data_IF_354891961147
#
_entry.id   IF_354891961147
#
_cell.length_a   1.000
_cell.length_b   1.000
_cell.length_c   1.000
_cell.angle_alpha   90.00
_cell.angle_beta   90.00
_cell.angle_gamma   90.00
#
_symmetry.space_group_name_H-M   'P 1'
#
loop_
_entity.id
_entity.type
_entity.pdbx_description
1 polymer ?
#
# COMPACT_ATOMS: atom_id res chain seq x y z
N UNK A 1 -28.53 -21.71 -8.83
CA UNK A 1 -27.43 -22.82 -9.52
C UNK A 1 -26.90 -22.04 -10.73
N UNK A 2 -26.26 -21.09 -10.03
CA UNK A 2 -24.97 -20.53 -10.49
C UNK A 2 -23.84 -19.93 -9.43
N UNK A 3 -22.80 -20.25 -8.90
CA UNK A 3 -21.98 -20.09 -8.16
C UNK A 3 -21.35 -19.41 -8.67
N UNK A 4 -20.79 -18.02 -8.10
CA UNK A 4 -20.23 -16.92 -8.89
C UNK A 4 -18.81 -17.38 -8.99
N UNK A 5 -18.31 -17.27 -9.90
CA UNK A 5 -16.93 -17.24 -10.03
C UNK A 5 -15.52 -15.88 -9.39
N UNK A 6 -14.24 -16.73 -9.37
CA UNK A 6 -13.42 -16.02 -8.84
C UNK A 6 -13.23 -14.86 -8.66
N UNK A 7 -13.44 -14.32 -10.10
CA UNK A 7 -12.89 -12.72 -10.26
C UNK A 7 -14.22 -12.13 -9.96
N UNK A 8 -15.33 -13.07 -10.34
CA UNK A 8 -16.70 -11.98 -9.47
C UNK A 8 -17.02 -12.07 -8.19
N UNK A 9 -16.45 -12.76 -7.49
CA UNK A 9 -16.03 -12.90 -5.63
C UNK A 9 -15.20 -11.79 -5.83
N UNK A 10 -14.43 -11.52 -6.28
CA UNK A 10 -13.10 -10.58 -5.70
C UNK A 10 -13.81 -9.07 -6.44
N UNK A 11 -14.02 -9.24 -6.92
CA UNK A 11 -14.77 -7.77 -7.82
C UNK A 11 -15.77 -7.86 -6.91
N UNK A 12 -16.65 -8.32 -6.59
CA UNK A 12 -17.66 -8.05 -5.57
C UNK A 12 -17.11 -7.80 -4.24
N UNK A 13 -16.14 -8.23 -3.27
CA UNK A 13 -15.82 -7.75 -2.54
C UNK A 13 -14.83 -6.78 -2.42
N UNK A 14 -14.30 -6.46 -3.29
CA UNK A 14 -14.01 -4.53 -3.45
C UNK A 14 -15.10 -4.02 -4.02
N UNK A 15 -15.68 -4.12 -4.92
CA UNK A 15 -17.37 -3.03 -4.67
C UNK A 15 -17.79 -2.97 -3.10
N UNK A 16 -17.83 -3.92 -2.72
CA UNK A 16 -18.72 -3.96 -1.08
C UNK A 16 -17.23 -3.26 -0.41
N UNK A 17 -16.10 -2.83 -0.26
CA UNK A 17 -15.11 -2.34 0.40
C UNK A 17 -15.13 -1.63 0.18
N UNK A 18 -15.40 -0.72 -1.03
CA UNK A 18 -15.02 0.33 -1.43
C UNK A 18 -16.59 1.49 -1.26
N UNK A 19 -18.23 0.94 -1.63
CA UNK A 19 -19.06 1.75 -0.58
C UNK A 19 -19.34 1.96 0.76
N UNK A 20 -18.15 1.12 1.28
CA UNK A 20 -18.80 1.11 2.53
C UNK A 20 -19.97 0.14 3.06
N UNK A 21 -19.82 -1.25 2.38
CA UNK A 21 -20.73 -1.88 2.42
C UNK A 21 -20.27 -2.72 3.60
N UNK A 22 -21.52 -3.18 4.54
CA UNK A 22 -21.21 -3.65 6.29
C UNK A 22 -21.44 -4.72 6.76
N UNK A 23 -22.54 -5.63 5.80
CA UNK A 23 -23.30 -6.92 6.38
C UNK A 23 -22.30 -7.81 6.13
N UNK A 24 -22.35 -8.47 7.76
CA UNK A 24 -21.30 -9.21 8.64
C UNK A 24 -21.73 -10.18 7.90
N UNK A 25 -22.57 -10.73 7.45
CA UNK A 25 -23.00 -12.49 7.20
C UNK A 25 -22.43 -12.47 5.42
N UNK A 26 -22.52 -11.17 4.76
CA UNK A 26 -22.40 -11.32 3.53
C UNK A 26 -20.47 -11.43 3.56
N UNK A 27 -19.66 -10.45 4.37
CA UNK A 27 -18.82 -10.92 4.43
C UNK A 27 -17.56 -12.25 5.31
N UNK A 28 -18.38 -12.74 5.85
CA UNK A 28 -18.55 -13.71 6.19
C UNK A 28 -18.89 -15.25 5.24
N UNK A 29 -19.79 -15.15 3.81
CA UNK A 29 -19.42 -15.58 2.96
C UNK A 29 -18.65 -15.93 2.22
N UNK A 30 -18.02 -14.13 2.19
CA UNK A 30 -16.85 -13.68 1.60
C UNK A 30 -15.37 -14.63 1.77
N UNK A 31 -15.54 -14.07 2.87
CA UNK A 31 -14.25 -14.90 3.62
C UNK A 31 -13.80 -16.35 3.86
N UNK A 32 -14.84 -16.78 3.82
CA UNK A 32 -15.10 -18.58 3.52
C UNK A 32 -14.78 -18.76 2.42
N UNK A 33 -15.78 -18.46 1.06
CA UNK A 33 -16.03 -18.58 -0.19
C UNK A 33 -14.43 -18.03 -0.85
N UNK A 34 -13.72 -17.17 -0.70
CA UNK A 34 -12.10 -16.91 -1.06
C UNK A 34 -10.98 -17.39 -0.25
N UNK A 35 -11.24 -17.37 0.98
CA UNK A 35 -10.14 -18.45 1.59
C UNK A 35 -9.84 -19.97 0.64
N UNK A 36 -10.77 -20.31 0.60
CA UNK A 36 -10.29 -22.06 -0.01
C UNK A 36 -10.39 -21.67 -1.78
N UNK A 37 -10.17 -20.55 -2.37
CA UNK A 37 -9.95 -20.88 -3.28
C UNK A 37 -8.29 -19.61 -3.51
N UNK A 38 -7.94 -19.04 -2.92
CA UNK A 38 -6.64 -18.25 -2.54
C UNK A 38 -5.74 -18.44 -3.78
N UNK A 39 -5.37 -19.90 -4.02
CA UNK A 39 -4.19 -20.39 -4.89
C UNK A 39 -4.76 -20.68 -5.58
N UNK A 40 -5.87 -19.98 -6.47
CA UNK A 40 -6.68 -19.66 -8.06
C UNK A 40 -6.52 -18.64 -8.69
N UNK A 41 -6.18 -17.72 -7.09
CA UNK A 41 -6.64 -16.22 -7.35
C UNK A 41 -4.90 -15.59 -8.50
N UNK A 42 -5.18 -14.57 -9.23
CA UNK A 42 -4.28 -13.63 -9.98
C UNK A 42 -4.18 -13.16 -9.08
N UNK A 43 -3.24 -11.88 -9.26
CA UNK A 43 -3.04 -10.87 -9.23
C UNK A 43 -3.75 -9.61 -8.89
N UNK A 44 -5.01 -9.62 -9.72
CA UNK A 44 -5.93 -8.42 -9.50
C UNK A 44 -7.19 -9.15 -8.64
N UNK A 45 -7.39 -11.07 -8.48
CA UNK A 45 -7.82 -10.88 -7.27
C UNK A 45 -7.57 -10.95 -6.15
N UNK A 46 -6.73 -11.05 -5.88
CA UNK A 46 -5.62 -10.66 -4.86
C UNK A 46 -6.11 -9.23 -4.12
N UNK A 47 -5.66 -8.15 -5.47
CA UNK A 47 -5.65 -6.92 -5.08
C UNK A 47 -7.36 -6.70 -4.49
N UNK A 48 -8.17 -6.95 -5.20
CA UNK A 48 -9.74 -6.43 -5.14
C UNK A 48 -9.96 -7.48 -4.12
N UNK A 49 -9.37 -8.61 -3.90
CA UNK A 49 -10.04 -8.82 -2.53
C UNK A 49 -9.60 -8.30 -1.19
N UNK A 50 -8.54 -8.02 -1.29
CA UNK A 50 -7.87 -6.86 -0.23
C UNK A 50 -8.53 -5.82 0.07
N UNK A 51 -8.43 -5.15 -1.16
CA UNK A 51 -9.41 -4.42 -1.20
C UNK A 51 -10.45 -3.93 -0.67
N UNK A 52 -11.56 -5.19 -1.07
CA UNK A 52 -12.85 -5.93 0.00
C UNK A 52 -13.21 -5.57 1.02
N UNK A 53 -11.68 -6.37 1.95
CA UNK A 53 -11.49 -6.17 3.24
C UNK A 53 -11.04 -5.34 3.81
N UNK A 54 -10.79 -3.79 3.40
CA UNK A 54 -10.17 -2.80 3.43
C UNK A 54 -11.45 -1.82 4.16
N UNK A 55 -12.54 -2.05 4.49
CA UNK A 55 -14.00 -1.77 5.12
C UNK A 55 -13.64 -1.13 6.22
N UNK A 56 -12.93 0.07 6.72
CA UNK A 56 -13.10 0.47 8.75
C UNK A 56 -14.05 0.14 9.13
N UNK A 57 -14.98 0.13 8.70
CA UNK A 57 -16.28 -0.28 9.28
C UNK A 57 -16.27 -1.56 9.98
N UNK A 58 -15.68 -2.53 9.21
CA UNK A 58 -15.58 -4.10 9.73
C UNK A 58 -14.54 -4.25 10.20
N UNK A 59 -14.84 -4.82 11.23
CA UNK A 59 -14.10 -5.52 12.51
C UNK A 59 -14.02 -6.81 12.27
N UNK A 60 -12.89 -7.04 12.29
CA UNK A 60 -12.70 -8.58 12.42
C UNK A 60 -10.87 -9.14 11.71
N UNK A 61 -10.57 -10.65 12.31
CA UNK A 61 -9.70 -11.41 11.68
C UNK A 61 -10.13 -11.99 10.62
N UNK A 62 -10.08 -11.95 9.28
CA UNK A 62 -10.55 -12.48 8.19
C UNK A 62 -9.67 -13.44 7.84
N UNK A 63 -9.95 -15.01 7.30
CA UNK A 63 -9.17 -16.33 7.49
C UNK A 63 -8.69 -16.18 5.65
N UNK A 64 -9.44 -15.17 4.92
CA UNK A 64 -8.87 -14.81 3.77
C UNK A 64 -7.56 -14.35 2.84
N UNK A 65 -7.53 -12.97 4.49
CA UNK A 65 -6.48 -12.07 4.55
C UNK A 65 -4.80 -12.66 4.59
N UNK A 66 -5.30 -13.56 5.72
CA UNK A 66 -4.20 -14.68 6.41
C UNK A 66 -3.97 -15.38 5.35
N UNK A 67 -4.63 -15.85 4.60
CA UNK A 67 -4.37 -16.84 3.51
C UNK A 67 -3.72 -16.53 1.73
N UNK A 68 -4.05 -15.26 2.12
CA UNK A 68 -3.24 -14.52 0.83
C UNK A 68 -1.64 -13.91 0.93
N UNK A 69 -1.97 -13.84 2.61
CA UNK A 69 -0.29 -12.84 3.33
C UNK A 69 0.34 -14.19 3.16
N UNK A 70 0.09 -15.65 3.39
CA UNK A 70 1.25 -17.12 3.35
C UNK A 70 1.20 -17.25 1.97
N UNK A 71 0.10 -16.76 0.78
CA UNK A 71 0.56 -17.43 -0.22
C UNK A 71 1.87 -16.13 -0.99
N UNK A 72 1.46 -15.22 -0.64
CA UNK A 72 2.42 -13.93 -1.02
C UNK A 72 3.27 -14.13 -0.74
N UNK A 73 3.62 -14.32 0.65
CA UNK A 73 5.39 -14.77 1.38
C UNK A 73 5.89 -15.85 0.40
N UNK A 74 4.84 -16.98 -0.12
CA UNK A 74 5.76 -17.68 -1.05
C UNK A 74 6.33 -17.48 -2.24
N UNK A 75 5.93 -16.78 -2.43
CA UNK A 75 5.71 -16.00 -4.21
C UNK A 75 6.70 -14.87 -4.48
N UNK A 76 6.92 -14.43 -3.15
CA UNK A 76 7.03 -13.23 -3.09
C UNK A 76 8.36 -12.35 -4.12
N UNK A 77 9.88 -13.56 -4.33
CA UNK A 77 10.49 -13.17 -5.37
C UNK A 77 9.95 -13.01 -6.66
N UNK A 78 8.81 -13.35 -7.32
CA UNK A 78 8.01 -13.12 -8.50
C UNK A 78 7.23 -12.12 -8.65
N UNK A 79 6.74 -12.05 -7.27
CA UNK A 79 5.63 -10.15 -6.84
C UNK A 79 6.30 -9.41 -8.18
N UNK A 80 5.51 -8.56 -9.02
CA UNK A 80 6.18 -6.89 -9.60
C UNK A 80 5.95 -5.94 -8.33
N UNK A 81 7.06 -5.56 -8.50
CA UNK A 81 7.08 -3.93 -7.93
C UNK A 81 5.34 -3.37 -7.60
N UNK A 82 4.50 -3.16 -8.83
CA UNK A 82 3.55 -2.97 -8.47
C UNK A 82 2.59 -3.26 -7.41
N UNK A 83 2.51 -4.93 -7.69
CA UNK A 83 1.77 -5.76 -6.94
C UNK A 83 1.88 -5.35 -5.10
N UNK A 84 3.58 -5.47 -4.83
CA UNK A 84 4.03 -5.00 -3.57
C UNK A 84 4.06 -4.19 -2.80
N UNK A 85 3.92 -2.79 -3.73
CA UNK A 85 3.39 -1.60 -3.67
C UNK A 85 1.62 -1.29 -3.16
N UNK A 86 1.26 -2.17 -3.58
CA UNK A 86 -0.27 -2.20 -3.34
C UNK A 86 -0.44 -2.79 -2.54
N UNK A 87 0.08 -3.87 -2.27
CA UNK A 87 -0.08 -4.84 -0.84
C UNK A 87 0.43 -3.97 0.13
N UNK A 88 1.96 -3.32 0.16
CA UNK A 88 2.51 -2.70 1.56
C UNK A 88 1.25 -1.31 1.71
N UNK A 89 0.97 -1.31 0.98
CA UNK A 89 0.04 0.23 0.93
C UNK A 89 -1.33 -0.29 1.80
N UNK A 90 -2.25 -1.23 1.02
CA UNK A 90 -3.31 -1.95 1.68
C UNK A 90 -3.10 -2.57 3.07
N UNK A 91 -1.92 -3.64 3.21
CA UNK A 91 -1.41 -3.66 4.69
C UNK A 91 -1.57 -2.23 5.87
N UNK A 92 -0.71 -1.43 5.24
CA UNK A 92 -0.32 -0.11 5.83
C UNK A 92 -1.75 0.32 6.06
N UNK A 93 -2.33 0.83 5.27
CA UNK A 93 -3.82 1.34 5.81
C UNK A 93 -4.73 1.09 6.72
N UNK A 94 -4.71 -0.48 6.75
CA UNK A 94 -5.17 -2.09 7.53
C UNK A 94 -4.91 -1.40 8.93
N UNK A 95 -3.69 -0.87 9.02
CA UNK A 95 -2.98 -1.27 9.96
C UNK A 95 -2.78 -2.70 10.67
N UNK A 96 -2.51 -3.76 9.51
CA UNK A 96 -2.93 -5.23 9.75
C UNK A 96 -1.52 -5.73 8.93
N UNK A 97 -0.98 -6.88 8.44
CA UNK A 97 0.19 -7.54 8.03
C UNK A 97 0.81 -8.35 9.08
N UNK A 98 1.56 -9.08 9.14
CA UNK A 98 2.50 -9.70 10.07
C UNK A 98 3.47 -9.02 9.41
N UNK A 99 4.45 -9.02 10.70
CA UNK A 99 5.76 -8.12 10.44
C UNK A 99 6.74 -8.80 9.43
N UNK A 100 6.82 -9.68 9.54
CA UNK A 100 7.03 -11.49 8.65
C UNK A 100 7.32 -10.60 6.87
N UNK A 101 6.14 -10.66 7.07
CA UNK A 101 5.10 -10.32 5.19
C UNK A 101 5.46 -8.94 4.91
N UNK A 102 5.75 -8.01 5.83
CA UNK A 102 6.30 -6.30 5.59
C UNK A 102 7.43 -6.28 5.18
N UNK A 103 8.27 -7.07 5.84
CA UNK A 103 9.47 -7.22 5.45
C UNK A 103 10.13 -7.91 4.38
N UNK A 104 9.38 -9.07 3.94
CA UNK A 104 9.59 -9.34 2.72
C UNK A 104 9.51 -8.70 1.48
N UNK A 105 8.13 -8.28 1.65
CA UNK A 105 7.51 -6.99 0.78
C UNK A 105 8.53 -5.97 0.58
N UNK A 106 8.95 -5.49 1.46
CA UNK A 106 10.03 -4.27 1.63
C UNK A 106 11.51 -4.79 0.88
N UNK A 107 11.83 -6.40 1.45
CA UNK A 107 13.34 -6.84 0.91
C UNK A 107 13.23 -6.69 -0.49
N UNK A 108 11.72 -6.93 -1.47
CA UNK A 108 11.79 -7.34 -2.26
C UNK A 108 12.04 -5.91 -3.07
N UNK A 109 11.23 -5.06 -2.95
CA UNK A 109 11.44 -3.70 -3.26
C UNK A 109 12.85 -2.94 -3.03
N UNK A 110 13.65 -3.76 -2.04
CA UNK A 110 15.08 -2.84 -2.10
C UNK A 110 15.85 -4.25 -3.23
N UNK A 111 15.45 -5.43 -3.04
CA UNK A 111 16.00 -5.82 -4.25
C UNK A 111 15.95 -5.88 -5.95
N UNK A 112 14.55 -4.91 -5.95
CA UNK A 112 14.35 -4.29 -7.46
C UNK A 112 15.02 -3.52 -7.60
N UNK A 113 15.06 -2.31 -6.78
CA UNK A 113 15.67 -1.12 -6.91
C UNK A 113 17.03 -1.53 -6.82
N UNK A 114 17.86 -2.30 -6.06
CA UNK A 114 18.82 -2.20 -6.35
C UNK A 114 19.47 -2.63 -7.67
N UNK A 115 18.70 -3.80 -8.36
CA UNK A 115 18.82 -4.28 -9.79
C UNK A 115 18.82 -3.41 -10.49
N UNK A 116 17.96 -2.42 -10.82
CA UNK A 116 17.36 -2.06 -11.56
C UNK A 116 17.78 -0.69 -11.67
N UNK A 117 18.02 0.04 -10.58
CA UNK A 117 18.59 1.46 -10.16
C UNK A 117 17.57 2.53 -10.98
N UNK A 118 17.02 2.37 -12.25
CA UNK A 118 16.22 3.32 -13.21
C UNK A 118 14.64 3.31 -13.45
N UNK A 119 14.58 1.68 -13.21
CA UNK A 119 13.45 1.03 -13.90
C UNK A 119 12.37 1.96 -13.12
N UNK A 120 12.24 2.14 -11.69
CA UNK A 120 10.88 2.35 -10.87
C UNK A 120 10.87 3.65 -11.02
N UNK A 121 9.57 4.03 -10.70
CA UNK A 121 8.87 5.59 -10.66
C UNK A 121 8.95 5.87 -9.60
N UNK A 122 9.47 7.05 -8.93
CA UNK A 122 9.51 7.85 -7.64
C UNK A 122 8.58 7.41 -7.05
N UNK A 123 6.93 7.44 -7.65
CA UNK A 123 5.91 7.71 -7.76
C UNK A 123 5.60 6.37 -6.65
N UNK A 124 5.91 4.73 -7.58
CA UNK A 124 5.97 3.39 -7.08
C UNK A 124 6.58 3.37 -5.66
N UNK A 125 7.91 3.63 -5.64
CA UNK A 125 8.99 3.82 -4.51
C UNK A 125 7.99 4.80 -3.21
N UNK A 126 7.57 6.06 -3.58
CA UNK A 126 6.84 6.89 -2.25
C UNK A 126 5.72 6.13 -1.82
N UNK A 127 4.52 5.08 -2.64
CA UNK A 127 3.36 4.66 -1.96
C UNK A 127 3.93 3.33 -1.40
N UNK A 128 4.96 2.82 -1.89
CA UNK A 128 5.76 1.84 -1.14
C UNK A 128 6.21 2.07 0.32
N UNK A 129 6.76 3.13 0.28
CA UNK A 129 7.62 3.41 1.61
C UNK A 129 6.08 4.54 3.02
N UNK A 130 5.28 4.97 1.60
CA UNK A 130 3.82 5.42 2.61
C UNK A 130 3.56 4.52 3.03
N UNK A 131 3.23 2.97 2.34
CA UNK A 131 2.10 1.97 2.83
C UNK A 131 3.58 1.43 3.93
N UNK A 132 4.53 1.05 4.07
CA UNK A 132 5.42 0.69 5.42
C UNK A 132 5.19 1.31 6.32
N UNK A 133 5.60 3.09 6.04
CA UNK A 133 5.38 4.07 7.25
C UNK A 133 4.13 3.73 8.49
N UNK A 134 3.08 3.29 7.51
CA UNK A 134 1.98 3.08 8.65
C UNK A 134 2.08 2.14 8.90
N UNK A 135 2.82 0.71 8.74
CA UNK A 135 2.83 -0.38 9.68
C UNK A 135 3.89 -0.33 10.75
N UNK A 136 4.32 0.96 11.12
CA UNK A 136 5.26 1.57 12.38
C UNK A 136 6.95 0.94 12.22
N UNK A 137 7.20 0.51 11.11
CA UNK A 137 8.21 -0.20 10.76
C UNK A 137 9.44 0.69 10.62
N UNK A 138 10.42 1.34 11.59
CA UNK A 138 12.14 2.28 10.80
C UNK A 138 12.60 1.36 10.53
N UNK A 139 13.16 1.66 9.08
CA UNK A 139 14.26 1.59 8.54
C UNK A 139 15.30 2.62 8.13
N UNK A 140 16.32 2.31 8.34
CA UNK A 140 17.31 3.49 8.06
C UNK A 140 17.99 3.24 6.76
N UNK A 141 17.73 1.83 6.18
CA UNK A 141 17.78 0.82 4.75
C UNK A 141 16.85 1.54 3.80
N UNK A 142 16.49 3.11 3.73
CA UNK A 142 15.56 3.21 3.06
C UNK A 142 15.84 4.88 2.65
N UNK A 143 16.97 5.31 3.37
CA UNK A 143 17.67 7.00 3.70
C UNK A 143 17.66 6.94 1.63
N UNK A 144 18.58 6.17 1.09
CA UNK A 144 19.04 6.24 -0.51
C UNK A 144 17.49 6.68 -1.23
N UNK A 145 16.31 5.91 -1.27
CA UNK A 145 14.92 5.66 -1.57
C UNK A 145 14.59 6.77 -1.56
N UNK A 146 14.19 7.26 -0.31
CA UNK A 146 13.60 8.86 0.29
C UNK A 146 15.05 10.16 -0.29
N UNK A 147 15.83 10.02 -0.24
CA UNK A 147 16.48 10.57 -1.03
C UNK A 147 16.08 11.16 -2.48
N UNK A 148 16.28 9.80 -3.06
CA UNK A 148 15.75 10.18 -4.67
C UNK A 148 14.07 10.51 -4.57
N UNK A 149 13.46 10.26 -4.13
CA UNK A 149 12.10 10.35 -4.20
C UNK A 149 11.72 12.24 -4.02
N UNK A 150 12.59 12.77 -2.72
CA UNK A 150 12.78 14.13 -2.37
C UNK A 150 13.89 15.18 -3.47
N UNK A 151 14.45 14.64 -4.31
CA UNK A 151 14.91 14.86 -5.84
C UNK A 151 13.96 15.24 -6.60
N UNK A 152 12.76 14.31 -6.81
CA UNK A 152 11.96 14.54 -7.48
C UNK A 152 10.59 15.10 -6.75
N UNK A 153 10.87 15.94 -6.12
CA UNK A 153 9.47 16.40 -5.06
C UNK A 153 8.88 17.80 -6.33
N UNK A 154 9.44 18.00 -7.27
CA UNK A 154 9.22 19.14 -8.04
C UNK A 154 8.16 18.84 -9.06
N UNK A 155 7.90 17.36 -9.02
CA UNK A 155 6.88 16.79 -10.10
C UNK A 155 5.92 16.31 -9.44
N UNK A 156 5.47 16.20 -8.59
CA UNK A 156 4.35 15.65 -7.18
C UNK A 156 3.23 16.39 -7.22
N UNK A 157 1.97 16.33 -7.45
CA UNK A 157 0.88 16.40 -6.73
C UNK A 157 0.81 16.94 -5.38
N UNK A 158 0.21 17.59 -5.05
CA UNK A 158 -0.45 17.89 -3.89
C UNK A 158 -0.24 16.71 -2.42
N UNK A 159 -1.13 15.82 -3.18
CA UNK A 159 -1.92 14.76 -2.21
C UNK A 159 -0.47 14.33 -2.03
N UNK A 160 0.39 14.03 -3.27
CA UNK A 160 2.00 12.99 -2.92
C UNK A 160 2.77 13.85 -1.66
N UNK A 161 2.82 15.01 -2.18
CA UNK A 161 3.73 16.02 -0.93
C UNK A 161 2.91 15.66 0.56
N UNK A 162 1.67 15.38 0.68
CA UNK A 162 1.24 15.38 1.99
C UNK A 162 1.21 14.02 2.40
N UNK A 163 1.72 12.68 1.60
CA UNK A 163 1.74 11.43 1.94
C UNK A 163 3.59 11.75 1.88
N UNK A 164 4.58 11.84 1.18
CA UNK A 164 5.88 12.39 1.71
C UNK A 164 6.14 13.22 2.76
N UNK A 165 5.56 14.21 3.01
CA UNK A 165 5.41 15.05 4.49
C UNK A 165 5.35 14.27 5.59
N UNK A 166 4.46 13.14 5.28
CA UNK A 166 3.65 12.34 6.38
C UNK A 166 4.40 11.43 6.66
N UNK A 167 5.43 10.94 5.34
CA UNK A 167 6.39 9.89 5.95
C UNK A 167 7.80 10.64 6.60
N UNK A 168 7.76 12.14 6.09
CA UNK A 168 9.69 12.43 6.83
C UNK A 168 9.57 12.97 8.09
N UNK A 169 8.32 13.32 8.68
CA UNK A 169 7.71 13.64 9.51
C UNK A 169 7.97 12.39 10.99
N UNK A 170 8.25 10.76 10.25
CA UNK A 170 9.14 10.02 11.00
C UNK A 170 10.21 9.66 11.11
N UNK A 171 11.23 10.50 10.20
CA UNK A 171 12.26 10.54 10.25
C UNK A 171 13.05 12.32 10.53
N UNK A 172 13.08 12.35 11.82
CA UNK A 172 13.43 13.96 12.38
C UNK A 172 14.70 13.49 12.95
N UNK A 173 15.94 12.73 12.89
CA UNK A 173 17.14 12.49 13.56
C UNK A 173 17.89 12.70 11.91
N UNK A 174 17.48 13.64 11.01
CA UNK A 174 18.36 13.45 9.84
C UNK A 174 18.15 14.97 8.95
N UNK A 175 19.44 15.73 9.00
CA UNK A 175 19.00 16.98 8.81
C UNK A 175 18.83 17.47 7.53
N UNK A 176 19.21 16.66 6.42
CA UNK A 176 18.61 16.27 5.30
C UNK A 176 17.08 16.73 4.81
N UNK A 177 16.87 15.70 5.50
CA UNK A 177 15.27 15.02 5.67
C UNK A 177 14.32 16.23 6.43
N UNK A 178 14.81 17.52 7.05
CA UNK A 178 14.26 18.03 8.26
C UNK A 178 14.16 19.03 7.05
N UNK A 179 15.07 19.63 5.97
CA UNK A 179 15.20 20.54 5.51
C UNK A 179 14.11 20.02 4.07
N UNK A 180 14.21 19.40 3.66
CA UNK A 180 13.27 18.72 2.31
C UNK A 180 11.81 18.61 2.90
N UNK A 181 11.30 18.37 4.73
CA UNK A 181 10.15 18.46 5.29
C UNK A 181 9.53 19.69 5.46
N UNK A 182 10.67 20.63 5.53
CA UNK A 182 10.22 22.56 5.45
C UNK A 182 9.85 22.97 4.02
N UNK A 183 10.67 22.76 2.81
CA UNK A 183 10.66 22.67 1.64
C UNK A 183 8.93 22.24 1.04
N UNK A 184 8.71 21.35 1.43
CA UNK A 184 7.78 20.59 0.80
C UNK A 184 6.13 21.21 1.61
N UNK A 185 6.25 21.42 3.41
CA UNK A 185 5.82 21.87 4.00
C UNK A 185 5.17 23.56 3.15
N UNK A 186 6.25 24.43 2.67
CA UNK A 186 6.07 25.71 2.01
C UNK A 186 5.76 25.52 0.82
N UNK A 187 5.70 24.12 -0.07
CA UNK A 187 5.21 24.48 -0.99
C UNK A 187 3.44 23.74 -1.16
N UNK A 188 2.87 23.15 0.01
CA UNK A 188 1.95 22.81 0.51
C UNK A 188 0.95 24.35 0.45
N UNK A 189 1.51 24.84 1.35
CA UNK A 189 1.67 26.26 1.96
C UNK A 189 1.62 27.01 0.48
N UNK A 190 1.93 27.31 -0.05
CA UNK A 190 1.62 27.78 -1.59
C UNK A 190 0.27 27.39 -2.03
N UNK A 191 0.29 26.20 -2.63
CA UNK A 191 -1.16 24.85 -2.88
C UNK A 191 -2.30 25.67 -2.66
N UNK A 192 -2.38 25.93 -0.89
CA UNK A 192 -3.27 26.32 0.14
C UNK A 192 -3.86 27.90 -0.16
N UNK A 193 -2.84 28.85 -0.53
CA UNK A 193 -2.91 30.30 -0.69
C UNK A 193 -3.20 30.64 -2.29
N UNK A 194 -2.65 30.06 -3.10
CA UNK A 194 -3.13 30.16 -4.46
C UNK A 194 -4.33 29.50 -5.35
N UNK A 195 -5.48 29.34 -4.38
CA UNK A 195 -6.41 28.53 -4.78
C UNK A 195 -6.86 27.81 -6.03
N UNK A 196 -5.33 27.12 -5.99
CA UNK A 196 -5.22 26.08 -6.97
C UNK A 196 -5.84 24.50 -6.09
N UNK A 197 -6.54 24.57 -4.98
CA UNK A 197 -7.16 23.41 -4.92
C UNK A 197 -8.66 23.42 -5.71
N UNK A 198 -8.35 22.84 -6.71
CA UNK A 198 -10.17 22.32 -7.01
C UNK A 198 -10.20 21.04 -5.87
N UNK A 199 -11.55 21.10 -5.64
CA UNK A 199 -12.14 20.18 -5.01
C UNK A 199 -11.59 18.50 -5.87
#
# INVERSE_FOLDING_TARGET
NSRLELTQLASLARIYGEVGYTDADIYSYLDSTLSNRVLQMGDEEITNTLIGFMNPDIKGKFKVIENIEDRIHKIMSKVSLHNVTVLLLKYGQLRHGSKILIKSCLKRVEDIYSTTNESVSPMQLMMTLYGYSLVGAEAKSYYPVLKHIIAAKDELDYGRLTEIFSILMKFQDDEEFLTALVEIRHKLEKYNTDGTLKA
#
